data_IF_442222314682
#
_entry.id   IF_442222314682
#
_cell.length_a   1.000
_cell.length_b   1.000
_cell.length_c   1.000
_cell.angle_alpha   90.00
_cell.angle_beta   90.00
_cell.angle_gamma   90.00
#
_symmetry.space_group_name_H-M   'P 1'
#
loop_
_entity.id
_entity.type
_entity.pdbx_description
1 polymer ?
#
# COMPACT_ATOMS: atom_id res chain seq x y z
N UNK A 1 7.67 -16.19 -9.58
CA UNK A 1 7.30 -15.17 -10.82
C UNK A 1 8.22 -14.23 -10.63
N UNK A 2 9.02 -13.74 -11.19
CA UNK A 2 10.29 -13.04 -11.30
C UNK A 2 10.11 -11.55 -11.27
N UNK A 3 10.05 -10.51 -10.00
CA UNK A 3 9.55 -9.40 -10.53
C UNK A 3 10.86 -8.15 -10.36
N UNK A 4 11.18 -7.67 -11.83
CA UNK A 4 12.12 -6.84 -11.74
C UNK A 4 11.52 -5.28 -11.36
N UNK A 5 11.90 -4.46 -10.70
CA UNK A 5 11.49 -3.00 -10.79
C UNK A 5 12.87 -1.98 -11.42
N UNK A 6 12.54 -1.31 -12.26
CA UNK A 6 12.86 -0.45 -13.47
C UNK A 6 12.87 1.11 -13.14
N UNK A 7 13.92 1.71 -13.04
CA UNK A 7 13.49 3.33 -12.14
C UNK A 7 13.60 3.55 -13.85
N UNK A 8 12.68 4.83 -13.93
CA UNK A 8 12.68 5.52 -15.69
C UNK A 8 13.55 6.69 -15.40
N UNK A 9 13.47 7.53 -14.22
CA UNK A 9 13.91 8.16 -13.89
C UNK A 9 15.33 8.24 -13.02
N UNK A 10 16.21 9.24 -12.85
CA UNK A 10 17.23 9.34 -11.99
C UNK A 10 16.82 9.86 -10.73
N UNK A 11 16.06 11.06 -10.83
CA UNK A 11 15.42 11.77 -9.45
C UNK A 11 14.52 11.72 -9.06
N UNK A 12 14.24 11.33 -7.82
CA UNK A 12 13.48 10.88 -6.89
C UNK A 12 13.30 12.22 -6.20
N UNK A 13 13.74 13.35 -6.10
CA UNK A 13 12.92 14.46 -5.40
C UNK A 13 11.81 15.14 -4.75
N UNK A 14 11.26 14.63 -5.95
CA UNK A 14 9.70 14.71 -5.62
C UNK A 14 8.87 13.81 -4.75
N UNK A 15 9.51 12.79 -4.70
CA UNK A 15 8.88 11.99 -3.50
C UNK A 15 9.65 11.96 -2.35
N UNK A 16 10.67 12.47 -2.12
CA UNK A 16 11.63 12.77 -0.96
C UNK A 16 10.70 14.17 -0.52
N UNK A 17 10.86 15.22 -1.27
CA UNK A 17 9.90 16.32 -0.76
C UNK A 17 8.83 16.29 -0.38
N UNK A 18 7.81 14.75 -0.24
CA UNK A 18 6.69 14.46 0.03
C UNK A 18 6.87 14.53 1.78
N UNK A 19 8.08 13.57 2.60
CA UNK A 19 8.50 13.57 4.25
C UNK A 19 9.10 14.44 4.45
N UNK A 20 9.99 15.64 3.47
CA UNK A 20 11.11 16.41 3.91
C UNK A 20 10.35 17.64 5.28
N UNK A 21 9.34 17.54 4.82
CA UNK A 21 8.76 18.72 6.12
C UNK A 21 8.63 18.01 7.34
N UNK A 22 8.29 16.50 6.99
CA UNK A 22 8.48 15.81 8.70
C UNK A 22 9.59 16.29 9.22
N UNK A 23 10.61 16.31 9.09
CA UNK A 23 12.08 16.79 9.48
C UNK A 23 11.93 17.94 10.75
N UNK A 24 10.67 18.30 10.58
CA UNK A 24 10.13 19.72 11.66
C UNK A 24 8.40 19.44 12.11
N UNK A 25 8.24 18.82 12.80
CA UNK A 25 6.65 18.16 12.90
C UNK A 25 6.23 19.56 13.52
N UNK A 26 4.98 20.12 12.42
CA UNK A 26 3.42 20.76 12.75
C UNK A 26 2.65 19.72 13.90
N UNK A 27 1.77 20.32 14.30
CA UNK A 27 0.91 19.40 15.05
C UNK A 27 -0.11 18.73 13.79
N UNK A 28 -0.64 17.28 13.67
CA UNK A 28 -0.93 16.95 13.03
C UNK A 28 -2.48 17.41 12.91
N UNK A 29 -2.96 18.57 12.34
CA UNK A 29 -4.27 18.67 12.07
C UNK A 29 -4.96 17.54 11.11
N UNK A 30 -5.50 16.57 11.96
CA UNK A 30 -6.63 15.82 11.68
C UNK A 30 -7.77 16.63 11.35
N UNK A 31 -7.63 17.52 10.33
CA UNK A 31 -8.90 18.11 9.12
C UNK A 31 -9.96 17.16 8.69
N UNK A 32 -10.93 17.21 9.50
CA UNK A 32 -12.22 16.83 8.72
C UNK A 32 -12.36 17.03 7.04
N UNK A 33 -11.40 16.38 6.34
CA UNK A 33 -11.10 16.71 4.94
C UNK A 33 -12.35 16.13 3.97
N UNK A 34 -13.79 16.89 4.11
CA UNK A 34 -14.92 16.25 3.86
C UNK A 34 -14.07 17.12 1.62
N UNK A 35 -13.61 16.31 1.67
CA UNK A 35 -12.65 16.93 0.15
C UNK A 35 -13.64 15.23 -0.82
N UNK A 36 -14.46 15.50 -1.52
CA UNK A 36 -14.67 14.82 -2.71
C UNK A 36 -13.55 14.77 -3.56
N UNK A 37 -12.36 13.82 -3.25
CA UNK A 37 -11.23 14.26 -4.09
C UNK A 37 -11.59 13.13 -5.31
N UNK A 38 -11.22 13.34 -6.13
CA UNK A 38 -11.47 12.91 -7.90
C UNK A 38 -10.69 11.24 -7.50
N UNK A 39 -11.78 10.10 -7.96
CA UNK A 39 -11.30 8.86 -8.00
C UNK A 39 -10.51 8.33 -8.83
N UNK A 40 -9.99 9.38 -9.95
CA UNK A 40 -9.22 9.33 -10.75
C UNK A 40 -8.00 8.88 -10.78
N UNK A 41 -7.42 7.71 -11.39
CA UNK A 41 -6.09 7.46 -11.16
C UNK A 41 -5.31 8.40 -11.42
N UNK A 42 -4.10 7.45 -10.73
CA UNK A 42 -2.42 8.66 -11.29
C UNK A 42 -1.85 8.04 -12.42
N UNK A 43 -1.96 9.11 -13.18
CA UNK A 43 -1.35 8.81 -14.81
C UNK A 43 -0.20 9.42 -14.97
N UNK A 44 0.52 9.79 -14.02
CA UNK A 44 2.08 10.75 -14.08
C UNK A 44 1.95 11.44 -12.72
N UNK A 45 3.16 12.12 -12.89
CA UNK A 45 3.46 13.62 -11.93
C UNK A 45 2.33 14.34 -12.09
N UNK A 46 1.36 15.37 -11.23
CA UNK A 46 1.19 15.88 -11.40
C UNK A 46 1.36 16.87 -10.17
N UNK A 47 2.11 18.36 -10.92
CA UNK A 47 2.53 18.96 -10.21
C UNK A 47 1.63 19.98 -8.95
N UNK A 48 0.80 20.27 -9.34
CA UNK A 48 -0.71 20.64 -8.52
C UNK A 48 -1.07 19.92 -7.23
N UNK A 49 -0.82 18.65 -7.40
CA UNK A 49 -1.22 17.95 -6.18
C UNK A 49 -0.42 17.25 -5.73
N UNK A 50 0.97 17.91 -6.39
CA UNK A 50 2.24 17.71 -5.46
C UNK A 50 2.60 18.66 -4.70
N UNK A 51 2.43 20.22 -5.41
CA UNK A 51 2.58 21.21 -4.27
C UNK A 51 2.00 21.63 -3.14
N UNK A 52 -0.09 21.00 -3.82
CA UNK A 52 -0.66 20.54 -2.64
C UNK A 52 -0.31 19.95 -1.34
N UNK A 53 0.19 18.55 -1.73
CA UNK A 53 0.51 17.44 -0.13
C UNK A 53 1.67 18.36 0.17
N UNK A 54 2.61 18.76 -0.52
CA UNK A 54 4.10 19.10 0.09
C UNK A 54 3.23 20.57 1.05
N UNK A 55 2.17 21.34 0.84
CA UNK A 55 1.75 22.55 1.86
C UNK A 55 0.89 21.72 3.19
N UNK A 56 0.59 20.23 3.07
CA UNK A 56 -0.59 19.82 3.76
C UNK A 56 0.73 19.04 4.38
N UNK A 57 1.14 18.66 4.19
CA UNK A 57 2.68 17.91 4.86
C UNK A 57 1.94 16.52 5.50
N UNK A 58 0.87 15.95 4.98
CA UNK A 58 0.25 15.33 5.93
C UNK A 58 0.57 13.84 5.70
N UNK A 59 1.39 13.35 4.44
CA UNK A 59 2.00 11.84 4.13
C UNK A 59 2.60 10.92 5.09
N UNK A 60 2.22 10.06 5.30
CA UNK A 60 2.69 9.05 5.86
C UNK A 60 4.68 8.71 5.36
N UNK A 61 5.08 8.35 6.34
CA UNK A 61 6.58 8.03 6.10
C UNK A 61 6.83 6.12 5.48
N UNK A 62 5.66 5.54 4.96
CA UNK A 62 5.80 4.11 4.32
C UNK A 62 4.85 5.05 3.02
N UNK A 63 5.12 4.86 2.22
CA UNK A 63 4.77 5.58 0.60
C UNK A 63 4.80 4.60 -0.49
N UNK A 64 3.22 4.19 -0.85
CA UNK A 64 3.28 3.36 -1.76
C UNK A 64 2.83 4.13 -3.48
N UNK A 65 3.40 3.54 -4.54
CA UNK A 65 3.51 4.54 -5.76
C UNK A 65 1.92 3.82 -6.73
N UNK A 66 1.97 2.30 -7.00
CA UNK A 66 1.05 2.49 -8.09
C UNK A 66 -0.52 1.59 -6.99
N UNK A 67 -1.48 1.99 -7.62
CA UNK A 67 -3.04 1.70 -7.45
C UNK A 67 -2.88 0.37 -7.96
N UNK A 68 -3.42 -0.78 -7.06
CA UNK A 68 -4.40 -2.06 -7.69
C UNK A 68 -5.26 -2.04 -8.29
N UNK A 69 -6.20 -1.19 -8.54
CA UNK A 69 -7.26 -1.52 -9.43
C UNK A 69 -8.38 -1.25 -7.69
N UNK A 70 -8.68 -1.55 -7.12
CA UNK A 70 -8.99 -2.42 -5.61
C UNK A 70 -9.01 -2.01 -4.29
N UNK A 71 -9.95 -2.03 -3.14
CA UNK A 71 -9.34 -1.40 -1.92
C UNK A 71 -8.83 -2.29 -1.43
N UNK A 72 -8.23 -2.17 0.18
CA UNK A 72 -7.86 -2.61 1.00
C UNK A 72 -8.74 -4.15 1.61
N UNK A 73 -10.02 -3.84 2.02
CA UNK A 73 -11.06 -4.71 2.06
C UNK A 73 -11.07 -5.76 1.19
N UNK A 74 -11.40 -5.31 0.45
CA UNK A 74 -11.60 -6.85 -0.99
C UNK A 74 -10.79 -7.56 -1.27
N UNK A 75 -9.67 -7.75 -0.81
CA UNK A 75 -8.26 -8.41 -1.16
C UNK A 75 -7.26 -8.65 -0.18
N UNK A 76 -7.86 -8.48 1.08
CA UNK A 76 -7.32 -9.33 2.12
C UNK A 76 -8.00 -10.03 3.07
N UNK A 77 -7.96 -11.43 3.73
CA UNK A 77 -7.92 -12.13 3.71
C UNK A 77 -9.24 -12.27 5.35
N UNK A 78 -10.54 -12.23 5.32
CA UNK A 78 -10.86 -12.09 6.85
C UNK A 78 -10.23 -12.42 7.66
N UNK A 79 -9.26 -13.64 7.99
CA UNK A 79 -8.71 -13.61 9.38
C UNK A 79 -7.76 -13.15 9.95
N UNK A 80 -7.55 -11.75 8.70
CA UNK A 80 -6.15 -11.04 8.98
C UNK A 80 -7.07 -9.72 9.96
N UNK A 81 -8.02 -9.69 9.73
CA UNK A 81 -8.57 -8.84 10.97
C UNK A 81 -8.60 -9.26 12.10
N UNK A 82 -8.58 -10.77 12.19
CA UNK A 82 -8.51 -11.38 13.73
C UNK A 82 -7.31 -11.15 14.71
N UNK A 83 -6.31 -10.78 13.82
CA UNK A 83 -4.69 -10.44 14.06
C UNK A 83 -4.19 -8.89 14.21
N UNK A 84 -4.87 -7.69 13.27
CA UNK A 84 -4.57 -6.91 12.72
C UNK A 84 -6.02 -6.10 13.41
N UNK A 85 -6.28 -5.14 14.54
CA UNK A 85 -7.15 -4.16 14.54
C UNK A 85 -7.56 -3.30 13.61
N UNK A 86 -8.90 -2.60 13.35
CA UNK A 86 -9.04 -1.99 12.11
C UNK A 86 -10.57 -1.45 12.31
N UNK A 87 -10.75 -0.78 11.72
CA UNK A 87 -11.90 0.01 11.39
C UNK A 87 -13.08 -0.39 10.06
N UNK A 88 -13.58 -1.55 10.49
CA UNK A 88 -13.73 -2.43 8.50
C UNK A 88 -14.46 -0.85 8.02
N UNK A 89 -15.26 -0.16 8.77
CA UNK A 89 -16.22 0.41 8.05
C UNK A 89 -15.59 1.34 7.13
N UNK A 90 -14.61 2.09 7.59
CA UNK A 90 -13.56 3.13 6.99
C UNK A 90 -12.92 2.11 5.83
N UNK A 91 -12.34 0.73 6.34
CA UNK A 91 -11.49 0.49 5.28
C UNK A 91 -12.49 -0.15 4.12
N UNK A 92 -13.42 -0.05 4.07
CA UNK A 92 -14.94 -0.84 3.21
C UNK A 92 -15.00 0.62 2.06
N UNK A 93 -14.11 1.71 3.00
CA UNK A 93 -14.91 2.92 1.95
C UNK A 93 -13.75 2.81 0.42
N UNK A 94 -14.28 3.89 -0.23
CA UNK A 94 -13.12 3.90 -1.89
C UNK A 94 -12.09 4.99 -1.43
N UNK A 95 -11.55 5.10 -0.20
CA UNK A 95 -10.44 6.21 0.04
C UNK A 95 -9.39 5.06 0.33
N UNK A 96 -10.37 3.93 1.08
CA UNK A 96 -9.04 2.99 1.33
C UNK A 96 -8.74 2.46 0.32
N UNK A 97 -7.94 2.37 -0.29
CA UNK A 97 -7.33 1.90 -2.29
C UNK A 97 -6.24 0.92 -1.87
N UNK A 98 -6.22 -0.13 -1.97
CA UNK A 98 -4.99 -1.09 -1.66
C UNK A 98 -3.84 -0.35 -2.83
N UNK A 99 -2.59 -0.40 -2.33
CA UNK A 99 -1.52 -0.22 -3.39
C UNK A 99 -0.47 -1.34 -3.88
N UNK A 100 0.16 -1.61 -4.30
CA UNK A 100 1.10 -2.52 -4.82
C UNK A 100 2.67 -2.53 -3.80
N UNK A 101 2.88 -3.56 -3.27
CA UNK A 101 3.59 -3.44 -2.58
C UNK A 101 5.57 -3.60 -3.04
N UNK A 102 5.34 -3.83 -4.65
CA UNK A 102 6.38 -4.37 -5.08
C UNK A 102 7.76 -2.96 -5.62
N UNK A 103 6.74 -1.76 -5.29
CA UNK A 103 7.91 -0.58 -4.76
C UNK A 103 7.54 0.01 -4.24
N UNK A 104 7.69 0.52 -2.84
CA UNK A 104 7.41 1.42 -1.92
C UNK A 104 8.77 2.48 -1.60
N UNK A 105 8.52 3.67 -0.88
CA UNK A 105 9.45 4.74 -0.68
C UNK A 105 9.18 4.68 0.84
N UNK A 106 9.87 3.94 2.06
CA UNK A 106 10.05 3.93 3.55
C UNK A 106 11.04 4.77 4.08
N UNK A 107 10.74 5.85 5.48
CA UNK A 107 11.76 6.39 6.17
C UNK A 107 11.48 5.80 7.39
N UNK A 108 12.95 5.33 8.12
CA UNK A 108 12.73 4.73 9.14
C UNK A 108 12.74 6.14 10.46
N UNK A 109 11.38 5.52 11.00
CA UNK A 109 10.87 6.41 12.22
C UNK A 109 10.53 5.47 12.93
N UNK A 110 10.36 6.25 14.23
CA UNK A 110 10.10 5.04 15.29
C UNK A 110 8.57 5.14 15.47
N UNK A 111 7.66 5.60 14.99
CA UNK A 111 6.09 5.03 13.83
C UNK A 111 6.45 4.01 13.27
N UNK A 112 7.07 3.98 12.10
CA UNK A 112 7.20 3.09 10.75
C UNK A 112 7.41 2.13 11.83
N UNK A 113 8.33 1.51 12.50
CA UNK A 113 9.26 0.46 13.36
C UNK A 113 8.41 -0.06 13.71
N UNK A 114 8.06 1.04 15.23
CA UNK A 114 6.76 0.17 16.11
C UNK A 114 5.55 -0.26 15.63
N UNK A 115 4.95 0.82 14.80
CA UNK A 115 3.23 0.55 14.07
C UNK A 115 3.19 -0.38 13.02
N UNK A 116 4.12 -1.11 11.88
CA UNK A 116 4.38 -0.93 11.28
C UNK A 116 4.87 -1.98 11.17
N UNK A 117 6.55 -2.41 10.99
CA UNK A 117 7.17 -3.18 10.56
C UNK A 117 7.07 -4.32 11.90
N UNK A 118 6.88 -3.88 12.93
CA UNK A 118 7.33 -4.70 13.54
C UNK A 118 5.48 -5.66 14.02
N UNK A 119 4.79 -4.96 13.48
CA UNK A 119 2.98 -5.58 13.22
C UNK A 119 3.34 -6.96 11.94
N UNK A 120 4.09 -6.45 10.98
CA UNK A 120 4.08 -6.75 9.87
C UNK A 120 5.04 -8.20 9.77
N UNK A 121 5.98 -8.32 10.65
CA UNK A 121 6.49 -9.55 11.21
C UNK A 121 6.02 -10.20 12.13
N UNK A 122 5.18 -9.61 13.22
CA UNK A 122 4.31 -10.48 13.43
C UNK A 122 3.42 -11.15 13.20
N UNK A 123 2.72 -10.73 12.07
CA UNK A 123 1.64 -11.65 11.08
C UNK A 123 2.38 -12.35 10.37
N UNK A 124 3.45 -12.27 9.84
CA UNK A 124 4.64 -13.08 9.04
C UNK A 124 4.87 -14.25 10.15
N UNK A 125 5.19 -14.55 11.47
CA UNK A 125 5.39 -14.98 11.89
C UNK A 125 4.15 -16.35 12.80
N UNK A 126 3.42 -15.84 12.32
CA UNK A 126 1.74 -16.31 12.64
C UNK A 126 1.01 -17.29 10.98
N UNK A 127 0.88 -18.50 10.59
CA UNK A 127 0.71 -18.53 9.47
C UNK A 127 -0.90 -18.35 9.41
N UNK A 128 -1.88 -18.33 10.24
CA UNK A 128 -3.23 -17.51 10.34
C UNK A 128 -3.01 -16.56 9.60
N UNK A 129 -2.20 -15.67 10.50
CA UNK A 129 -1.99 -13.89 9.95
C UNK A 129 -1.86 -13.97 8.37
N UNK A 130 -1.30 -14.22 8.00
CA UNK A 130 -0.34 -14.01 6.50
C UNK A 130 -1.32 -14.93 5.83
N UNK A 131 -1.74 -15.62 6.29
CA UNK A 131 -2.88 -16.40 5.05
C UNK A 131 -2.89 -17.86 5.13
N UNK A 132 -3.83 -18.69 5.99
CA UNK A 132 -3.13 -19.77 6.20
C UNK A 132 -3.84 -21.39 5.26
N UNK A 133 -4.12 -20.57 3.99
CA UNK A 133 -4.80 -21.64 3.24
C UNK A 133 -4.36 -21.21 1.76
N UNK A 134 -4.40 -22.08 0.84
CA UNK A 134 -4.49 -21.32 -0.80
C UNK A 134 -5.26 -21.06 -0.76
N UNK A 135 -4.90 -19.19 -1.14
CA UNK A 135 -5.89 -18.49 -1.97
C UNK A 135 -5.63 -18.09 -3.63
N UNK A 136 -6.79 -18.00 -4.53
CA UNK A 136 -6.57 -17.59 -5.96
C UNK A 136 -5.72 -15.98 -5.71
N UNK A 137 -4.97 -15.92 -6.38
CA UNK A 137 -3.79 -14.83 -6.87
C UNK A 137 -4.71 -13.94 -7.49
N UNK A 138 -6.04 -14.06 -7.94
CA UNK A 138 -6.64 -13.23 -8.78
C UNK A 138 -8.03 -12.90 -7.93
N UNK A 139 -8.39 -11.77 -7.94
CA UNK A 139 -9.74 -11.72 -7.16
C UNK A 139 -11.47 -11.58 -7.90
N UNK A 140 -11.81 -11.68 -7.22
CA UNK A 140 -13.65 -12.42 -7.73
C UNK A 140 -14.26 -10.58 -7.25
N UNK A 141 -14.45 -9.71 -8.23
CA UNK A 141 -15.09 -8.98 -7.65
C UNK A 141 -16.69 -9.25 -8.31
N UNK A 142 -17.59 -8.23 -7.64
CA UNK A 142 -19.33 -8.66 -7.18
C UNK A 142 -19.19 -7.80 -8.53
N UNK A 143 -19.56 -7.78 -9.95
CA UNK A 143 -20.49 -6.54 -10.68
C UNK A 143 -18.54 -5.49 -10.15
N UNK A 144 -19.50 -3.93 -10.33
CA UNK A 144 -18.64 -3.03 -10.14
C UNK A 144 -18.34 -2.53 -8.56
N UNK A 145 -18.41 -3.41 -7.51
CA UNK A 145 -18.22 -3.14 -6.22
C UNK A 145 -16.34 -4.18 -6.33
N UNK A 146 -15.60 -3.35 -6.09
CA UNK A 146 -14.32 -3.22 -5.97
C UNK A 146 -13.62 -3.08 -4.43
N UNK A 147 -14.53 -2.55 -3.74
CA UNK A 147 -13.97 -2.11 -2.42
C UNK A 147 -14.68 -2.78 -1.77
N UNK A 148 -15.87 -2.72 -1.14
CA UNK A 148 -16.87 -2.86 0.48
C UNK A 148 -17.14 -4.42 0.13
N UNK A 149 -16.88 -5.27 -0.69
CA UNK A 149 -17.34 -6.87 -0.74
C UNK A 149 -15.60 -7.44 -0.75
N UNK A 150 -15.63 -8.33 -0.38
CA UNK A 150 -14.35 -9.70 0.14
C UNK A 150 -14.53 -10.20 -1.52
N UNK A 151 -13.59 -10.00 -2.18
CA UNK A 151 -13.36 -10.91 -3.72
C UNK A 151 -12.82 -12.11 -3.35
N UNK A 152 -12.91 -12.86 -2.60
CA UNK A 152 -12.52 -14.17 -2.43
C UNK A 152 -10.77 -14.45 -2.45
N UNK A 153 -10.09 -13.53 -2.50
CA UNK A 153 -8.22 -13.33 -2.54
C UNK A 153 -7.98 -12.98 -1.72
N UNK A 154 -6.47 -13.35 -1.76
CA UNK A 154 -5.70 -12.94 -0.61
C UNK A 154 -4.33 -12.40 -1.05
N UNK A 155 -3.84 -11.21 -0.93
CA UNK A 155 -2.43 -10.51 -1.28
C UNK A 155 -1.81 -10.79 -0.20
N UNK A 156 -1.47 -11.50 0.35
CA UNK A 156 -0.30 -11.72 1.49
C UNK A 156 0.06 -10.45 2.18
N UNK A 157 1.15 -10.43 2.07
CA UNK A 157 2.24 -9.16 2.32
C UNK A 157 1.83 -7.62 2.38
N UNK A 158 0.97 -8.04 1.01
CA UNK A 158 1.02 -6.62 0.47
C UNK A 158 -0.39 -6.54 1.01
N UNK A 159 -1.39 -6.85 1.52
CA UNK A 159 -2.59 -6.68 1.97
C UNK A 159 -2.54 -6.07 3.41
N UNK A 160 -1.38 -7.05 4.37
CA UNK A 160 -0.89 -7.15 6.08
C UNK A 160 -0.31 -5.30 5.90
N UNK A 161 0.85 -5.07 5.19
CA UNK A 161 1.12 -3.63 5.12
C UNK A 161 0.31 -2.38 4.40
N UNK A 162 -0.53 -2.66 3.58
CA UNK A 162 -1.57 -1.71 3.11
C UNK A 162 -2.37 -1.09 4.26
N UNK A 163 -2.65 -2.39 5.01
CA UNK A 163 -3.85 -2.05 6.36
C UNK A 163 -3.05 -1.70 7.29
N UNK A 164 -1.97 -2.18 7.93
CA UNK A 164 -0.94 -1.14 8.61
C UNK A 164 -0.84 0.59 8.52
N UNK A 165 -0.61 0.27 7.00
CA UNK A 165 -0.32 1.82 6.87
C UNK A 165 -1.95 2.61 6.99
N UNK A 166 -2.94 2.11 6.20
CA UNK A 166 -4.63 2.44 6.28
C UNK A 166 -4.59 2.80 7.54
N UNK A 167 -4.41 1.78 8.68
CA UNK A 167 -4.43 2.07 10.32
C UNK A 167 -3.93 3.44 10.64
N UNK A 168 -2.75 3.75 10.40
CA UNK A 168 -1.90 4.83 10.39
C UNK A 168 -2.15 6.33 9.62
N UNK A 169 -2.69 6.17 8.47
CA UNK A 169 -3.29 6.83 7.48
C UNK A 169 -4.79 7.49 8.03
N UNK A 170 -5.37 6.68 8.82
CA UNK A 170 -6.95 7.16 8.76
C UNK A 170 -7.62 6.88 7.61
N UNK A 171 -7.37 5.68 6.73
CA UNK A 171 -7.78 5.14 5.82
C UNK A 171 -8.15 5.52 4.46
N UNK A 172 -7.64 6.51 4.22
CA UNK A 172 -7.52 7.60 2.77
C UNK A 172 -5.69 7.45 2.65
N UNK A 173 -6.12 7.16 1.09
CA UNK A 173 -4.85 7.26 0.41
C UNK A 173 -4.45 8.42 0.00
N UNK A 174 -4.85 8.92 0.20
CA UNK A 174 -4.03 10.90 0.17
C UNK A 174 -2.69 10.86 0.93
N UNK A 175 -2.60 10.24 1.99
CA UNK A 175 -1.97 9.99 3.36
C UNK A 175 -0.40 9.11 3.03
N UNK A 176 -1.19 7.94 1.76
CA UNK A 176 -0.21 6.76 2.10
C UNK A 176 0.82 6.41 0.45
N UNK A 177 -0.41 7.28 -0.58
CA UNK A 177 0.07 7.14 -1.93
C UNK A 177 0.78 7.96 -2.09
N UNK A 178 1.71 8.10 -2.92
CA UNK A 178 2.71 9.08 -3.67
C UNK A 178 1.92 10.15 -4.37
N UNK A 179 0.95 9.61 -4.87
CA UNK A 179 0.22 10.18 -6.52
C UNK A 179 1.01 10.20 -7.72
N UNK A 180 2.42 9.60 -7.29
CA UNK A 180 3.61 10.09 -8.50
C UNK A 180 3.77 8.56 -9.23
N UNK A 181 3.26 8.10 -10.19
CA UNK A 181 3.88 6.76 -11.22
C UNK A 181 4.84 6.76 -11.92
N UNK A 182 5.50 7.79 -12.87
CA UNK A 182 6.02 7.87 -14.27
C UNK A 182 7.27 7.76 -13.55
N UNK A 183 8.06 7.54 -12.74
CA UNK A 183 8.92 6.86 -12.21
C UNK A 183 9.89 5.88 -12.48
N UNK A 184 8.78 4.94 -12.24
CA UNK A 184 9.48 3.49 -12.23
C UNK A 184 8.40 2.62 -12.64
N UNK A 185 8.77 1.27 -13.60
CA UNK A 185 7.88 0.11 -13.79
C UNK A 185 8.37 -0.81 -13.28
N UNK A 186 7.14 -1.57 -13.21
CA UNK A 186 7.26 -3.36 -12.43
C UNK A 186 7.35 -4.27 -13.83
N UNK A 187 8.29 -5.40 -14.06
CA UNK A 187 8.38 -5.81 -15.20
C UNK A 187 8.05 -7.41 -14.50
N UNK A 188 7.62 -8.39 -15.13
CA UNK A 188 6.94 -9.64 -14.35
C UNK A 188 7.67 -10.25 -15.33
N UNK A 189 8.86 -10.86 -15.22
CA UNK A 189 8.77 -12.37 -16.25
C UNK A 189 7.96 -13.55 -15.72
N UNK A 190 7.50 -14.19 -17.03
CA UNK A 190 7.00 -15.36 -16.90
C UNK A 190 7.96 -16.33 -16.13
N UNK A 191 7.29 -17.35 -14.74
CA UNK A 191 8.72 -18.51 -14.36
C UNK A 191 9.12 -18.71 -15.56
N UNK A 192 10.32 -19.00 -15.74
CA UNK A 192 11.23 -19.88 -16.58
C UNK A 192 10.93 -21.11 -15.57
N UNK A 193 10.55 -21.96 -16.15
CA UNK A 193 10.24 -23.56 -15.49
C UNK A 193 11.98 -23.37 -14.79
N UNK A 194 12.17 -23.49 -13.51
CA UNK A 194 13.04 -23.67 -12.58
C UNK A 194 13.10 -25.09 -11.92
N UNK A 195 13.56 -25.38 -12.65
CA UNK A 195 13.99 -27.16 -13.23
C UNK A 195 14.50 -27.37 -11.32
N UNK A 196 13.73 -27.96 -10.45
CA UNK A 196 13.54 -27.97 -8.67
C UNK A 196 14.66 -28.40 -8.22
N UNK A 197 16.18 -28.75 -8.67
CA UNK A 197 17.26 -29.27 -8.69
C UNK A 197 18.28 -28.05 -8.10
N UNK A 198 17.82 -26.73 -8.56
CA UNK A 198 18.95 -25.52 -8.24
C UNK A 198 18.57 -24.55 -6.80
N UNK A 199 17.14 -25.39 -5.83
CA UNK A 199 17.11 -24.34 -4.53
C UNK A 199 17.10 -25.09 -3.44
N UNK A 200 18.26 -25.45 -3.51
CA UNK A 200 18.72 -26.38 -1.75
C UNK A 200 18.82 -24.64 -0.94
N UNK A 201 18.44 -24.52 -0.28
CA UNK A 201 19.08 -23.72 0.74
C UNK A 201 20.20 -24.87 1.72
N UNK A 202 21.16 -24.56 1.42
CA UNK A 202 22.75 -24.86 2.06
C UNK A 202 23.06 -23.74 3.57
#
# INVERSE_FOLDING_TARGET
MDASVRCKKNSLEHIYDLLRCRRRPKARIYQNFTVLRDSALETGWNREVWRRNLRECSKVPYMFHSFTGHGIYAATHPDVYRFIPTNIAKLKAEKAKMYEAGLVFVVKTRDVVDKLLKWSVLCALQRECMGPVPFAAQCEFNGNDRYSTFAHCHRFDQSVINLLVANMAGYDRRFYASDIVDFFSIERHSPQQFNNLSLRCE
#
